data_IF_064374745714
#
_entry.id   IF_064374745714
#
_cell.length_a   1.000
_cell.length_b   1.000
_cell.length_c   1.000
_cell.angle_alpha   90.00
_cell.angle_beta   90.00
_cell.angle_gamma   90.00
#
_symmetry.space_group_name_H-M   'P 1'
#
loop_
_entity.id
_entity.type
_entity.pdbx_description
1 polymer ?
#
# COMPACT_ATOMS: atom_id res chain seq x y z
N UNK A 1 21.56 -13.26 11.55
CA UNK A 1 20.56 -12.52 10.62
C UNK A 1 20.14 -11.46 11.42
N UNK A 2 20.31 -11.30 12.99
CA UNK A 2 19.57 -10.37 13.48
C UNK A 2 20.75 -9.35 13.55
N UNK A 3 21.94 -9.30 13.75
CA UNK A 3 22.77 -8.35 13.49
C UNK A 3 23.15 -7.35 12.40
N UNK A 4 22.75 -8.23 11.38
CA UNK A 4 22.91 -7.26 10.05
C UNK A 4 21.85 -6.70 9.34
N UNK A 5 20.56 -7.01 9.94
CA UNK A 5 19.18 -6.38 9.67
C UNK A 5 19.35 -4.81 10.42
N UNK A 6 20.28 -5.33 12.46
CA UNK A 6 20.20 -4.18 13.23
C UNK A 6 21.66 -2.90 12.40
N UNK A 7 22.49 -3.65 11.71
CA UNK A 7 23.47 -3.16 10.54
C UNK A 7 22.94 -2.24 9.44
N UNK A 8 21.83 -2.60 8.91
CA UNK A 8 21.74 -1.65 8.10
C UNK A 8 20.79 -0.96 8.36
N UNK A 9 19.83 -1.08 9.70
CA UNK A 9 19.05 -0.53 10.17
C UNK A 9 20.05 1.07 10.81
N UNK A 10 21.25 0.81 11.82
CA UNK A 10 22.08 1.46 11.59
C UNK A 10 22.88 2.35 10.32
N UNK A 11 22.87 2.13 9.59
CA UNK A 11 23.64 2.62 8.32
C UNK A 11 22.12 3.38 7.59
N UNK A 12 21.27 2.99 7.74
CA UNK A 12 20.15 3.77 6.94
C UNK A 12 19.50 5.06 7.53
N UNK A 13 20.02 5.26 9.34
CA UNK A 13 20.49 6.33 10.08
C UNK A 13 21.46 7.72 9.81
N UNK A 14 22.47 6.62 9.48
CA UNK A 14 23.68 7.88 9.31
C UNK A 14 23.33 8.75 8.17
N UNK A 15 22.64 8.34 7.28
CA UNK A 15 22.30 9.34 5.68
C UNK A 15 21.41 10.46 6.32
N UNK A 16 20.94 10.84 7.39
CA UNK A 16 20.58 11.83 8.07
C UNK A 16 20.79 12.93 7.86
N UNK A 17 20.98 14.08 6.68
CA UNK A 17 21.90 15.30 6.79
C UNK A 17 21.83 16.38 5.60
N UNK A 18 20.85 16.41 4.90
CA UNK A 18 20.61 17.43 3.99
C UNK A 18 18.73 17.39 3.41
N UNK A 19 18.52 18.25 3.08
CA UNK A 19 17.08 18.89 2.68
C UNK A 19 17.25 18.10 1.58
N UNK A 20 15.97 17.42 0.81
CA UNK A 20 15.98 17.02 0.05
C UNK A 20 16.37 17.62 -1.45
N UNK A 21 17.13 16.50 -2.05
CA UNK A 21 18.02 17.37 -2.88
C UNK A 21 17.98 16.22 -4.28
N UNK A 22 18.03 16.69 -5.33
CA UNK A 22 18.62 16.15 -6.17
C UNK A 22 19.27 15.03 -6.24
N UNK A 23 19.47 13.67 -6.40
CA UNK A 23 20.35 12.38 -6.91
C UNK A 23 20.38 11.74 -5.34
N UNK A 24 19.70 12.80 -3.76
CA UNK A 24 18.84 11.74 -2.91
C UNK A 24 18.69 10.38 -3.13
N UNK A 25 18.75 9.49 -2.43
CA UNK A 25 18.09 8.45 -2.16
C UNK A 25 17.64 8.43 -0.82
N UNK A 26 15.88 7.81 -0.82
CA UNK A 26 14.94 7.77 0.48
C UNK A 26 14.35 6.11 0.93
N UNK A 27 14.10 5.77 1.67
CA UNK A 27 13.45 4.82 2.24
C UNK A 27 12.19 5.29 2.67
N UNK A 28 11.18 5.10 2.40
CA UNK A 28 9.62 5.17 3.34
C UNK A 28 9.18 3.90 3.67
N UNK A 29 8.47 3.98 4.99
CA UNK A 29 7.88 2.93 5.83
C UNK A 29 6.42 3.60 5.84
N UNK A 30 5.57 2.89 5.29
CA UNK A 30 3.82 3.92 5.58
C UNK A 30 3.14 2.41 6.52
N UNK A 31 2.80 2.92 7.36
CA UNK A 31 1.48 2.21 7.73
C UNK A 31 0.20 2.78 7.87
N UNK A 32 -0.93 2.38 7.78
CA UNK A 32 -2.40 2.56 7.15
C UNK A 32 -3.20 1.50 7.38
N UNK A 33 -4.82 1.97 7.34
CA UNK A 33 -6.26 2.05 7.41
C UNK A 33 -6.52 1.38 6.11
N UNK A 34 -7.18 0.74 6.30
CA UNK A 34 -8.13 0.55 4.68
C UNK A 34 -9.53 0.64 5.08
N UNK A 35 -9.81 1.80 5.13
CA UNK A 35 -11.48 1.61 5.29
C UNK A 35 -12.65 0.67 4.10
N UNK A 36 -13.22 0.15 4.49
CA UNK A 36 -14.64 -0.46 3.93
C UNK A 36 -15.73 -0.99 4.54
N UNK A 37 -17.06 -0.79 3.92
CA UNK A 37 -18.13 -0.90 4.22
C UNK A 37 -18.26 -2.65 5.13
N UNK A 38 -18.70 -2.41 6.07
CA UNK A 38 -18.96 -3.63 7.34
C UNK A 38 -17.62 -4.31 7.15
N UNK A 39 -16.51 -3.46 7.73
CA UNK A 39 -15.26 -4.29 8.05
C UNK A 39 -14.40 -3.00 7.85
N UNK A 40 -12.56 -3.92 7.83
CA UNK A 40 -11.72 -2.73 7.57
C UNK A 40 -10.39 -3.53 7.21
N UNK A 41 -9.43 -2.71 6.72
CA UNK A 41 -8.10 -3.25 6.85
C UNK A 41 -7.03 -2.68 7.42
N UNK A 42 -5.98 -3.61 7.14
CA UNK A 42 -4.41 -2.57 7.71
C UNK A 42 -3.82 -2.72 6.28
N UNK A 43 -2.88 -1.97 6.17
CA UNK A 43 -1.67 -1.54 5.23
C UNK A 43 -0.34 -1.41 5.49
N UNK A 44 0.71 -1.88 5.28
CA UNK A 44 2.08 -1.62 5.58
C UNK A 44 2.84 -1.75 4.24
N UNK A 45 3.39 -0.61 3.70
CA UNK A 45 4.67 -0.36 2.63
C UNK A 45 5.66 -0.03 3.01
N UNK A 46 6.87 -0.26 1.88
CA UNK A 46 8.12 -0.30 2.18
C UNK A 46 8.52 0.52 1.10
N UNK A 47 9.02 1.09 0.97
CA UNK A 47 8.96 2.42 -0.52
C UNK A 47 10.67 2.81 -0.76
N UNK A 48 11.70 2.73 -1.29
CA UNK A 48 12.78 3.12 -1.48
C UNK A 48 12.09 4.17 -3.27
N UNK A 49 13.09 4.91 -2.52
CA UNK A 49 12.69 6.05 -3.88
C UNK A 49 14.22 6.81 -4.37
N UNK A 50 13.91 7.62 -5.26
CA UNK A 50 15.50 8.20 -5.55
C UNK A 50 14.62 9.51 -5.99
N UNK A 51 15.52 10.74 -5.61
CA UNK A 51 14.74 11.96 -6.02
C UNK A 51 15.75 12.44 -7.35
N UNK A 52 15.07 12.17 -8.58
CA UNK A 52 14.88 12.73 -9.53
C UNK A 52 15.39 14.33 -9.80
N UNK A 53 14.44 15.19 -8.80
CA UNK A 53 14.30 16.43 -8.86
C UNK A 53 14.52 16.38 -7.17
N UNK A 54 14.51 18.39 -7.04
CA UNK A 54 13.93 18.41 -5.60
C UNK A 54 12.60 18.27 -5.20
N UNK A 55 12.03 18.00 -5.96
CA UNK A 55 10.31 18.33 -6.53
C UNK A 55 9.84 17.10 -7.00
N UNK A 56 10.43 15.98 -7.23
CA UNK A 56 9.85 14.64 -8.02
C UNK A 56 10.87 13.53 -7.66
N UNK A 57 10.09 12.16 -7.65
CA UNK A 57 10.99 11.01 -7.36
C UNK A 57 10.10 10.27 -7.64
N UNK A 58 11.02 8.60 -8.20
CA UNK A 58 10.63 7.50 -8.73
C UNK A 58 10.60 6.51 -7.64
N UNK A 59 9.86 5.84 -7.26
CA UNK A 59 10.18 4.59 -6.45
C UNK A 59 9.86 3.53 -6.46
N UNK A 60 9.65 2.48 -5.60
CA UNK A 60 9.77 0.96 -5.63
C UNK A 60 8.73 0.78 -5.05
N UNK A 61 7.26 0.72 -4.43
CA UNK A 61 6.49 0.72 -3.12
C UNK A 61 6.25 -0.67 -3.49
N UNK A 62 6.79 -1.61 -1.96
CA UNK A 62 6.09 -3.02 -1.45
C UNK A 62 5.17 -2.86 -0.67
N UNK A 63 3.66 -3.13 -1.02
CA UNK A 63 2.79 -2.84 -0.27
C UNK A 63 2.55 -4.49 0.49
N UNK A 64 1.46 -4.20 0.90
CA UNK A 64 0.72 -5.42 2.08
C UNK A 64 -0.64 -4.96 2.33
N UNK A 65 -1.45 -5.17 1.97
CA UNK A 65 -2.64 -4.81 2.58
C UNK A 65 -3.70 -6.27 3.32
N UNK A 66 -4.20 -5.85 4.55
CA UNK A 66 -5.01 -7.29 4.58
C UNK A 66 -6.09 -6.53 5.12
N UNK A 67 -7.46 -7.22 4.30
CA UNK A 67 -8.97 -6.61 4.41
C UNK A 67 -9.74 -7.50 4.90
N UNK A 68 -10.19 -7.42 5.73
CA UNK A 68 -12.21 -8.08 5.76
C UNK A 68 -13.25 -7.05 5.51
N UNK A 69 -13.97 -7.94 4.66
CA UNK A 69 -15.07 -7.46 4.50
C UNK A 69 -16.14 -8.30 5.19
N UNK A 70 -17.70 -7.39 5.64
CA UNK A 70 -18.88 -7.88 5.57
C UNK A 70 -19.34 -8.27 3.96
N UNK A 71 -19.97 -9.62 3.69
CA UNK A 71 -21.23 -10.13 2.80
C UNK A 71 -22.30 -10.39 3.26
N UNK A 72 -22.90 -8.69 2.90
CA UNK A 72 -24.30 -9.70 3.57
C UNK A 72 -24.98 -10.02 2.07
N UNK A 73 -24.96 -11.72 2.50
CA UNK A 73 -26.20 -12.39 1.20
C UNK A 73 -27.27 -12.01 2.18
N UNK A 74 -28.56 -12.17 1.10
CA UNK A 74 -29.80 -11.92 1.22
C UNK A 74 -30.53 -13.31 1.65
N UNK A 75 -30.45 -13.27 3.10
CA UNK A 75 -31.17 -14.19 3.69
C UNK A 75 -30.44 -15.00 4.94
N UNK A 76 -29.62 -14.93 5.77
CA UNK A 76 -28.97 -15.51 6.79
C UNK A 76 -27.46 -16.37 6.61
N UNK A 77 -26.56 -15.82 6.96
CA UNK A 77 -25.32 -16.06 7.39
C UNK A 77 -24.31 -15.21 7.06
N UNK A 78 -23.82 -14.63 8.01
CA UNK A 78 -22.57 -13.61 8.03
C UNK A 78 -21.53 -14.07 7.40
N UNK A 79 -20.82 -14.37 6.38
CA UNK A 79 -19.71 -14.49 5.31
C UNK A 79 -18.82 -13.82 5.59
N UNK A 80 -17.65 -13.96 6.34
CA UNK A 80 -16.57 -12.40 6.59
C UNK A 80 -15.45 -13.22 5.63
N UNK A 81 -15.35 -12.33 4.49
CA UNK A 81 -14.10 -12.65 3.45
C UNK A 81 -13.16 -11.58 4.20
N UNK A 82 -11.84 -12.12 3.87
CA UNK A 82 -10.76 -11.91 4.34
C UNK A 82 -9.59 -11.79 2.88
N UNK A 83 -9.55 -10.98 2.34
CA UNK A 83 -8.24 -10.65 1.64
C UNK A 83 -6.76 -10.27 1.88
N UNK A 84 -6.07 -10.73 1.35
CA UNK A 84 -4.56 -10.12 1.61
C UNK A 84 -3.85 -9.74 0.01
N UNK A 85 -3.41 -8.63 0.17
CA UNK A 85 -3.09 -8.04 -1.13
C UNK A 85 -1.85 -7.83 -0.91
N UNK A 86 -0.63 -8.24 -1.44
CA UNK A 86 0.44 -8.11 -1.74
C UNK A 86 0.88 -7.12 -3.12
N UNK A 87 1.49 -6.46 -3.01
CA UNK A 87 1.55 -5.02 -4.22
C UNK A 87 3.34 -5.22 -4.49
N UNK A 88 3.73 -5.12 -5.89
CA UNK A 88 5.06 -4.49 -6.52
C UNK A 88 4.69 -3.33 -7.66
N UNK A 89 4.88 -1.75 -7.15
CA UNK A 89 4.28 -0.81 -7.96
C UNK A 89 5.23 0.19 -7.85
N UNK A 90 5.44 0.45 -9.42
CA UNK A 90 6.72 1.90 -9.45
C UNK A 90 5.83 2.79 -9.33
N UNK A 91 6.26 4.20 -8.95
CA UNK A 91 5.49 5.34 -8.23
C UNK A 91 6.02 6.52 -8.61
N UNK A 92 5.70 7.61 -8.88
CA UNK A 92 6.22 8.81 -9.48
C UNK A 92 5.46 9.96 -8.92
N UNK A 93 6.17 10.59 -7.51
CA UNK A 93 5.62 11.30 -6.83
C UNK A 93 6.09 13.33 -7.54
N UNK A 94 5.18 14.26 -7.28
CA UNK A 94 5.26 15.35 -7.43
C UNK A 94 5.06 16.18 -6.46
N UNK A 95 6.25 17.02 -5.86
CA UNK A 95 5.79 17.87 -4.50
C UNK A 95 5.90 19.41 -4.64
N UNK A 96 4.78 19.97 -4.52
CA UNK A 96 4.16 21.28 -4.35
C UNK A 96 5.03 22.47 -3.66
N UNK A 97 5.76 23.23 -3.84
CA UNK A 97 5.97 24.35 -3.10
C UNK A 97 7.36 24.02 -2.12
N UNK A 98 8.19 23.29 -2.62
CA UNK A 98 9.27 21.91 -2.02
C UNK A 98 10.42 23.07 -1.63
N UNK A 99 10.15 24.24 -2.10
CA UNK A 99 11.49 25.27 -1.56
C UNK A 99 10.98 25.96 -0.48
N UNK A 100 12.34 25.41 0.63
CA UNK A 100 12.41 25.52 1.71
C UNK A 100 11.48 26.01 2.83
N UNK A 101 10.46 24.95 2.46
CA UNK A 101 9.20 24.51 3.64
C UNK A 101 9.71 23.33 4.34
N UNK A 102 8.73 22.92 5.50
CA UNK A 102 8.53 21.66 6.31
C UNK A 102 7.74 21.34 6.05
N UNK A 103 6.25 21.61 5.45
CA UNK A 103 5.01 20.98 4.83
C UNK A 103 4.75 21.08 3.23
N UNK A 104 4.90 19.90 2.70
CA UNK A 104 5.14 20.28 1.26
C UNK A 104 4.17 19.14 0.67
N UNK A 105 2.83 19.46 0.52
CA UNK A 105 1.81 18.34 -0.30
C UNK A 105 2.69 17.89 -1.30
N UNK A 106 2.32 16.48 -1.93
CA UNK A 106 2.09 15.84 -3.18
C UNK A 106 1.17 15.30 -4.01
N UNK A 107 1.42 15.18 -5.12
CA UNK A 107 0.38 14.23 -5.52
C UNK A 107 1.21 13.18 -6.32
N UNK A 108 0.87 11.81 -6.54
CA UNK A 108 1.62 10.43 -6.89
C UNK A 108 0.77 9.48 -7.96
N UNK A 109 1.18 8.55 -8.51
CA UNK A 109 0.58 7.51 -9.44
C UNK A 109 1.90 6.45 -9.96
N UNK A 110 1.10 5.42 -10.13
CA UNK A 110 2.26 4.21 -10.23
C UNK A 110 1.18 3.36 -10.64
N UNK A 111 2.28 2.43 -11.20
CA UNK A 111 1.83 0.78 -11.62
C UNK A 111 2.51 -0.17 -11.78
N UNK A 112 1.96 -1.25 -11.55
CA UNK A 112 2.52 -2.60 -11.10
C UNK A 112 1.75 -3.51 -10.45
N UNK A 113 2.15 -4.44 -9.88
CA UNK A 113 1.99 -5.72 -10.11
C UNK A 113 1.20 -5.98 -8.78
N UNK A 114 -0.23 -6.94 -8.67
CA UNK A 114 -0.60 -6.85 -7.12
C UNK A 114 -1.53 -8.20 -7.44
N UNK A 115 -0.63 -8.77 -6.26
CA UNK A 115 -1.30 -10.84 -6.21
C UNK A 115 -1.95 -10.30 -5.00
N UNK A 116 -3.31 -11.31 -5.10
CA UNK A 116 -4.51 -11.04 -4.27
C UNK A 116 -4.49 -12.67 -4.11
N UNK A 117 -4.70 -12.67 -2.46
CA UNK A 117 -5.32 -14.15 -1.87
C UNK A 117 -6.82 -13.49 -1.31
N UNK A 118 -7.54 -14.30 -1.39
CA UNK A 118 -8.65 -14.52 -0.67
C UNK A 118 -9.02 -16.12 0.36
N UNK A 119 -9.36 -15.73 1.70
CA UNK A 119 -9.83 -16.61 2.01
C UNK A 119 -11.12 -16.66 2.51
N UNK A 120 -12.22 -17.42 1.86
CA UNK A 120 -13.74 -17.46 2.77
C UNK A 120 -13.90 -18.04 3.50
N UNK A 121 -14.63 -17.82 4.94
CA UNK A 121 -14.80 -18.44 6.04
C UNK A 121 -16.47 -18.86 6.01
N UNK A 122 -16.51 -20.12 5.90
CA UNK A 122 -18.13 -20.41 5.82
C UNK A 122 -18.41 -20.95 7.20
N UNK A 123 -19.09 -20.17 8.10
CA UNK A 123 -19.60 -20.31 9.49
C UNK A 123 -21.00 -21.69 9.65
N UNK A 124 -21.01 -22.22 8.17
CA UNK A 124 -22.51 -23.16 8.22
C UNK A 124 -22.09 -24.64 8.91
N UNK A 125 -20.76 -25.12 8.73
CA UNK A 125 -20.73 -26.50 9.39
C UNK A 125 -18.79 -26.63 9.83
N UNK A 126 -18.82 -25.98 10.73
CA UNK A 126 -17.17 -26.10 11.35
C UNK A 126 -16.37 -26.87 10.69
N UNK A 127 -16.55 -26.74 9.54
CA UNK A 127 -14.95 -26.85 8.30
C UNK A 127 -14.70 -25.48 7.87
N UNK A 128 -13.49 -25.48 8.27
CA UNK A 128 -12.69 -24.38 7.98
C UNK A 128 -12.30 -24.01 6.37
N UNK A 129 -13.48 -24.25 5.35
CA UNK A 129 -12.39 -24.01 4.06
C UNK A 129 -11.89 -22.95 3.29
N UNK A 130 -10.47 -22.96 3.80
CA UNK A 130 -9.57 -22.08 3.31
C UNK A 130 -9.15 -22.02 2.04
N UNK A 131 -10.13 -21.39 1.01
CA UNK A 131 -9.52 -21.93 -0.51
C UNK A 131 -8.83 -20.46 -1.20
N UNK A 132 -7.61 -20.53 -0.87
CA UNK A 132 -6.71 -19.61 -0.89
C UNK A 132 -6.69 -19.56 -3.15
N UNK A 133 -7.41 -18.72 -3.16
CA UNK A 133 -7.21 -18.46 -4.74
C UNK A 133 -6.19 -17.08 -5.22
N UNK A 134 -4.86 -17.38 -5.58
CA UNK A 134 -3.91 -16.63 -5.44
C UNK A 134 -4.13 -15.96 -7.05
N UNK A 135 -4.58 -14.88 -7.50
CA UNK A 135 -4.62 -14.00 -8.68
C UNK A 135 -3.20 -13.30 -9.14
N UNK A 136 -2.51 -13.15 -9.76
CA UNK A 136 -2.09 -12.02 -9.88
C UNK A 136 -2.43 -11.02 -10.59
N UNK A 137 -2.37 -9.44 -10.61
CA UNK A 137 -3.18 -8.89 -11.72
C UNK A 137 -2.39 -7.27 -11.91
N UNK A 138 -2.33 -6.64 -12.99
CA UNK A 138 -1.99 -5.75 -13.27
C UNK A 138 -2.36 -3.99 -13.00
N UNK A 139 -1.63 -3.72 -11.98
CA UNK A 139 -2.94 -1.96 -11.37
C UNK A 139 -1.84 -1.35 -11.75
N UNK A 140 -2.76 0.01 -11.32
CA UNK A 140 -2.55 1.43 -11.26
C UNK A 140 -2.67 2.02 -9.23
N UNK A 141 -2.14 3.12 -9.05
CA UNK A 141 -2.04 3.60 -7.64
C UNK A 141 -2.02 4.88 -8.29
N UNK A 142 -3.08 5.47 -7.40
CA UNK A 142 -3.03 7.51 -7.40
C UNK A 142 -3.06 7.90 -5.62
N UNK A 143 -2.42 8.37 -5.57
CA UNK A 143 -2.23 8.73 -4.03
C UNK A 143 -1.95 10.47 -3.96
N UNK A 144 -1.96 11.26 -3.00
CA UNK A 144 -2.27 12.60 -2.32
C UNK A 144 -1.87 12.85 -1.33
N UNK A 145 -1.09 13.70 -0.53
CA UNK A 145 -1.18 14.15 0.93
C UNK A 145 0.15 15.12 1.37
N UNK A 146 0.73 15.13 2.02
CA UNK A 146 1.49 15.62 2.21
C UNK A 146 2.98 15.18 3.09
N UNK A 147 4.34 15.68 3.04
CA UNK A 147 5.32 15.45 3.87
C UNK A 147 5.50 16.54 5.10
N UNK A 148 6.12 16.20 6.19
CA UNK A 148 6.26 17.50 7.16
C UNK A 148 7.41 16.98 7.71
N UNK A 149 8.53 17.66 7.40
CA UNK A 149 9.70 17.16 7.84
C UNK A 149 10.33 15.55 7.02
N UNK A 150 10.26 14.30 8.46
CA UNK A 150 10.30 13.16 7.87
C UNK A 150 9.16 12.56 7.87
N UNK A 151 8.23 13.27 8.71
CA UNK A 151 6.93 12.76 8.62
C UNK A 151 6.05 12.39 7.24
N UNK A 152 5.40 11.80 6.87
CA UNK A 152 4.13 11.69 5.63
C UNK A 152 2.87 11.21 5.84
N UNK A 153 1.68 11.48 5.61
CA UNK A 153 0.51 11.04 5.35
C UNK A 153 -0.04 11.44 4.29
N UNK A 154 -1.08 10.49 3.96
CA UNK A 154 -1.33 10.53 2.77
C UNK A 154 -2.68 9.79 2.55
N UNK A 155 -3.89 10.01 1.06
CA UNK A 155 -5.01 8.78 0.76
C UNK A 155 -3.81 8.19 -0.25
N UNK A 156 -4.72 6.82 -0.79
CA UNK A 156 -4.05 6.12 -1.98
C UNK A 156 -5.44 5.53 -2.01
N UNK A 157 -5.10 5.49 -3.81
CA UNK A 157 -6.26 4.46 -4.28
C UNK A 157 -5.71 3.78 -5.30
N UNK A 158 -5.58 2.31 -4.94
CA UNK A 158 -5.30 0.89 -5.56
C UNK A 158 -6.30 0.91 -6.90
N UNK A 159 -6.16 1.04 -7.79
CA UNK A 159 -7.00 0.71 -8.91
C UNK A 159 -6.25 -0.72 -9.43
N UNK A 160 -7.24 -1.76 -8.87
CA UNK A 160 -7.01 -2.92 -8.96
C UNK A 160 -8.19 -3.73 -9.77
N UNK A 161 -7.88 -4.52 -10.56
CA UNK A 161 -9.03 -5.17 -11.82
C UNK A 161 -10.07 -6.17 -11.18
N UNK A 162 -11.16 -6.48 -10.97
CA UNK A 162 -12.14 -7.05 -10.77
C UNK A 162 -11.60 -8.35 -11.04
N UNK A 163 -11.84 -9.46 -9.97
CA UNK A 163 -11.49 -10.74 -9.92
C UNK A 163 -12.90 -11.63 -10.25
N UNK A 164 -12.87 -12.61 -11.25
CA UNK A 164 -14.18 -13.20 -11.36
C UNK A 164 -13.68 -14.48 -10.37
N UNK A 165 -15.03 -14.68 -10.04
CA UNK A 165 -15.29 -16.34 -8.82
C UNK A 165 -16.18 -17.01 -9.80
N UNK A 166 -15.49 -17.80 -9.67
CA UNK A 166 -15.80 -19.39 -10.84
C UNK A 166 -16.44 -20.81 -9.50
N UNK A 167 -16.95 -21.35 -9.80
CA UNK A 167 -17.49 -22.60 -8.99
C UNK A 167 -16.53 -23.67 -9.65
N UNK A 168 -16.75 -24.60 -8.55
CA UNK A 168 -15.44 -26.01 -8.82
C UNK A 168 -15.60 -26.55 -10.30
N UNK A 169 -16.91 -26.02 -10.98
CA UNK A 169 -17.64 -26.52 -12.12
C UNK A 169 -16.98 -25.31 -13.35
N UNK A 170 -16.54 -24.71 -12.93
CA UNK A 170 -15.17 -23.40 -13.72
C UNK A 170 -16.83 -22.41 -14.61
N UNK A 171 -18.21 -22.45 -13.54
CA UNK A 171 -19.08 -20.93 -14.24
C UNK A 171 -18.56 -19.67 -13.61
N UNK A 172 -19.56 -18.83 -14.16
CA UNK A 172 -19.12 -17.37 -13.27
C UNK A 172 -19.87 -17.57 -12.24
N UNK A 173 -19.45 -17.37 -10.97
CA UNK A 173 -20.22 -17.10 -10.05
C UNK A 173 -20.77 -15.40 -9.51
N UNK A 174 -19.52 -14.53 -10.08
CA UNK A 174 -20.05 -13.29 -9.65
C UNK A 174 -18.13 -12.69 -10.01
N UNK A 175 -18.53 -11.14 -9.44
CA UNK A 175 -17.25 -10.65 -9.48
C UNK A 175 -16.76 -9.81 -8.28
N UNK A 176 -15.63 -9.85 -7.87
CA UNK A 176 -14.84 -9.56 -6.89
C UNK A 176 -14.37 -8.05 -6.97
N UNK A 177 -14.57 -7.04 -6.61
CA UNK A 177 -13.62 -5.47 -6.09
C UNK A 177 -12.80 -5.69 -5.73
N UNK A 178 -11.38 -5.20 -6.22
CA UNK A 178 -10.46 -5.71 -5.61
C UNK A 178 -9.56 -4.02 -5.28
N UNK A 179 -10.30 -3.07 -5.94
CA UNK A 179 -9.52 -1.51 -5.46
C UNK A 179 -9.51 -1.42 -3.88
N UNK A 180 -9.18 -0.78 -3.82
CA UNK A 180 -9.67 0.00 -2.79
C UNK A 180 -8.69 1.37 -1.87
N UNK A 181 -9.30 1.81 -0.97
CA UNK A 181 -8.45 3.29 -0.59
C UNK A 181 -7.92 2.69 0.91
N UNK A 182 -7.07 3.48 0.73
CA UNK A 182 -5.93 3.45 1.75
C UNK A 182 -5.64 4.91 2.43
N UNK A 183 -5.37 5.30 4.00
CA UNK A 183 -5.51 6.28 4.60
C UNK A 183 -3.89 5.77 5.31
N UNK A 184 -2.77 6.16 4.70
CA UNK A 184 -1.44 5.96 5.43
C UNK A 184 -0.76 6.98 6.25
N UNK A 185 -0.08 6.82 7.42
CA UNK A 185 1.23 7.73 8.34
C UNK A 185 2.46 6.76 7.71
N UNK A 186 3.27 7.59 7.59
CA UNK A 186 4.63 7.02 7.73
C UNK A 186 5.96 8.06 8.01
N UNK A 187 6.85 7.53 7.68
CA UNK A 187 8.15 7.99 7.77
C UNK A 187 9.22 7.46 6.71
N UNK A 188 10.15 8.52 6.01
CA UNK A 188 11.38 8.18 5.72
C UNK A 188 12.54 8.52 6.27
N UNK A 189 13.52 7.67 5.94
CA UNK A 189 15.00 7.85 6.21
C UNK A 189 15.99 8.01 5.03
N UNK A 190 16.95 9.00 4.72
CA UNK A 190 17.72 9.64 3.48
C UNK A 190 16.97 10.73 3.10
N UNK A 191 17.89 10.71 2.04
CA UNK A 191 17.19 11.86 0.83
C UNK A 191 16.55 13.30 1.53
N UNK A 192 18.09 13.53 2.41
CA UNK A 192 17.21 14.76 2.91
C UNK A 192 15.90 14.89 3.55
N UNK A 193 15.54 16.16 4.64
CA UNK A 193 14.08 16.83 4.85
C UNK A 193 13.70 17.69 4.35
N UNK A 194 12.60 17.89 4.70
CA UNK A 194 11.66 18.82 4.13
C UNK A 194 11.82 20.23 5.28
N UNK A 195 12.60 21.19 4.93
CA UNK A 195 12.66 22.06 5.85
C UNK A 195 13.90 22.24 6.43
N UNK A 196 14.57 23.72 6.85
CA UNK A 196 15.91 24.16 7.03
C UNK A 196 15.80 23.32 8.70
#
# INVERSE_FOLDING_TARGET
MKKIIVSVFVALLSCSGYAQKEGGFRVGLDLGIVPTNGGGGVLLSLEPKYNIKDNMNVGLRIGVAAIVRDVNDFGATTTAKASANGSYVATYDYYFNASGKSFVPYIGAGAGYYSIANAEFDDTNNSIGVNVDAAGKMGGLVRGGFEWGKFRMGLEYNLVPKSTLQDINGNNKGTVANSYVGIHLGFYVGGGKWGK
#
